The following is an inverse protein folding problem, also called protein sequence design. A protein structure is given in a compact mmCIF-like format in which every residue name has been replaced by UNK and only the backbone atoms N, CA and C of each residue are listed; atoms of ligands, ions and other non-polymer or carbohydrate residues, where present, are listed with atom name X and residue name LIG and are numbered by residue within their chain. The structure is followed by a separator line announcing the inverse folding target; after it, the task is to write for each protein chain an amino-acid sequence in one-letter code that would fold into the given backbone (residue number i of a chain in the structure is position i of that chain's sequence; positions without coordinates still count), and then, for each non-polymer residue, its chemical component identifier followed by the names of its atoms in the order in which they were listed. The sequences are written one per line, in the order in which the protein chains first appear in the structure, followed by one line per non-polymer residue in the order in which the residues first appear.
data_IF_359251230579
#
_entry.id   IF_359251230579
#
_cell.length_a   1.000
_cell.length_b   1.000
_cell.length_c   1.000
_cell.angle_alpha   90.00
_cell.angle_beta   90.00
_cell.angle_gamma   90.00
#
_symmetry.space_group_name_H-M   'P 1'
#
loop_
_entity.id
_entity.type
_entity.pdbx_description
1 polymer ?
#
# COMPACT_ATOMS: atom_id res chain seq x y z
N UNK A 1 -39.92 -39.17 -29.67
CA UNK A 1 -40.14 -37.80 -28.35
C UNK A 1 -38.19 -37.90 -27.86
N UNK A 2 -37.49 -37.05 -28.26
CA UNK A 2 -36.28 -36.99 -28.13
C UNK A 2 -36.10 -35.85 -26.69
N UNK A 3 -35.71 -36.11 -25.67
CA UNK A 3 -35.69 -35.05 -24.75
C UNK A 3 -34.21 -34.06 -24.85
N UNK A 4 -34.32 -33.01 -24.74
CA UNK A 4 -33.18 -32.11 -24.61
C UNK A 4 -32.13 -32.80 -23.51
N UNK A 5 -31.19 -32.97 -23.85
CA UNK A 5 -30.33 -32.96 -23.00
C UNK A 5 -29.65 -31.50 -22.20
N UNK A 6 -30.35 -31.13 -20.61
CA UNK A 6 -29.67 -30.00 -20.04
C UNK A 6 -28.49 -29.99 -20.08
N UNK A 7 -27.93 -28.80 -20.32
CA UNK A 7 -26.66 -28.48 -20.56
C UNK A 7 -25.93 -28.38 -18.66
N UNK A 8 -25.03 -28.23 -18.28
CA UNK A 8 -24.59 -28.44 -16.85
C UNK A 8 -24.27 -26.85 -16.45
N UNK A 9 -25.46 -26.01 -15.84
CA UNK A 9 -25.74 -24.92 -15.14
C UNK A 9 -24.68 -24.13 -15.26
N UNK A 10 -24.00 -23.22 -15.85
CA UNK A 10 -23.00 -22.33 -14.99
C UNK A 10 -22.92 -21.78 -13.63
N UNK A 11 -23.86 -21.72 -13.04
CA UNK A 11 -23.92 -21.25 -11.85
C UNK A 11 -23.13 -22.07 -10.80
N UNK A 12 -22.86 -23.41 -10.82
CA UNK A 12 -21.74 -24.13 -9.99
C UNK A 12 -19.97 -22.83 -9.96
N UNK A 13 -19.78 -22.36 -11.47
CA UNK A 13 -18.69 -21.97 -11.28
C UNK A 13 -18.47 -20.26 -10.39
N UNK A 14 -19.57 -19.88 -10.63
CA UNK A 14 -20.43 -18.32 -10.57
C UNK A 14 -19.82 -18.11 -8.23
N UNK A 15 -20.47 -19.38 -8.06
CA UNK A 15 -20.69 -19.43 -6.21
C UNK A 15 -18.65 -19.84 -5.73
N UNK A 16 -17.87 -20.20 -6.54
CA UNK A 16 -16.58 -20.83 -6.32
C UNK A 16 -15.51 -19.42 -6.48
N UNK A 17 -16.25 -18.82 -7.24
CA UNK A 17 -15.10 -17.48 -7.91
C UNK A 17 -15.57 -16.70 -6.48
N UNK A 18 -16.86 -16.28 -6.26
CA UNK A 18 -16.88 -15.28 -5.09
C UNK A 18 -16.67 -15.76 -4.08
N UNK A 19 -17.16 -17.08 -3.37
CA UNK A 19 -16.04 -18.05 -1.85
C UNK A 19 -14.59 -17.17 -2.06
N UNK A 20 -14.04 -17.38 -3.22
CA UNK A 20 -12.60 -17.69 -3.24
C UNK A 20 -12.43 -15.89 -3.23
N UNK A 21 -12.50 -14.74 -3.98
CA UNK A 21 -12.99 -13.74 -3.72
C UNK A 21 -13.18 -13.16 -2.23
N UNK A 22 -14.10 -13.81 -1.31
CA UNK A 22 -14.35 -13.34 -0.28
C UNK A 22 -13.34 -13.58 0.58
N UNK A 23 -12.33 -14.97 0.53
CA UNK A 23 -11.40 -15.43 1.43
C UNK A 23 -10.28 -14.23 0.97
N UNK A 24 -9.92 -14.82 0.00
CA UNK A 24 -8.80 -12.95 -0.54
C UNK A 24 -8.77 -12.17 -0.34
N UNK A 25 -10.39 -11.26 -0.53
CA UNK A 25 -10.34 -9.91 0.81
C UNK A 25 -10.05 -10.17 1.92
N UNK A 26 -10.30 -11.50 2.72
CA UNK A 26 -10.07 -11.31 4.17
C UNK A 26 -8.71 -11.84 4.86
N UNK A 27 -8.19 -12.51 3.52
CA UNK A 27 -6.73 -12.18 3.73
C UNK A 27 -5.48 -11.17 3.63
N UNK A 28 -5.89 -10.35 2.41
CA UNK A 28 -5.40 -9.06 2.26
C UNK A 28 -5.57 -8.33 3.10
N UNK A 29 -6.82 -8.36 3.92
CA UNK A 29 -6.50 -7.26 5.11
C UNK A 29 -5.82 -7.52 6.36
N UNK A 30 -5.50 -9.09 6.51
CA UNK A 30 -4.04 -9.10 7.65
C UNK A 30 -3.35 -7.99 7.68
N UNK A 31 -2.19 -7.71 7.13
CA UNK A 31 -1.85 -7.04 7.51
C UNK A 31 -1.01 -5.69 7.50
N UNK A 32 -2.78 -4.94 7.41
CA UNK A 32 -3.45 -3.69 7.91
C UNK A 32 -3.69 -3.51 9.53
N UNK A 33 -3.78 -4.96 9.72
CA UNK A 33 -4.15 -5.10 11.38
C UNK A 33 -3.11 -5.61 12.09
N UNK A 34 -1.74 -5.84 11.45
CA UNK A 34 -0.46 -6.20 12.55
C UNK A 34 0.16 -4.74 12.45
N UNK A 35 0.56 -4.68 13.99
CA UNK A 35 1.34 -3.02 14.30
C UNK A 35 2.55 -2.96 13.67
N UNK A 36 2.96 -1.86 13.35
CA UNK A 36 4.13 -1.51 13.25
C UNK A 36 5.16 -2.07 13.42
N UNK A 37 5.27 -2.42 14.83
CA UNK A 37 6.61 -3.27 15.19
C UNK A 37 6.59 -4.41 14.88
N UNK A 38 5.27 -5.49 15.16
CA UNK A 38 5.29 -6.35 14.54
C UNK A 38 5.45 -6.32 13.27
N UNK A 39 5.19 -5.99 12.55
CA UNK A 39 5.77 -5.46 10.76
C UNK A 39 7.44 -5.77 11.19
N UNK A 40 7.73 -4.77 11.61
CA UNK A 40 9.35 -4.60 11.55
C UNK A 40 10.30 -5.58 11.98
N UNK A 41 9.75 -6.10 13.26
CA UNK A 41 10.06 -7.44 13.73
C UNK A 41 10.40 -8.63 12.57
N UNK A 42 8.84 -8.94 11.91
CA UNK A 42 9.25 -9.93 10.98
C UNK A 42 9.49 -10.00 9.60
N UNK A 43 9.80 -8.57 9.54
CA UNK A 43 10.79 -8.10 8.20
C UNK A 43 12.03 -8.33 8.67
N UNK A 44 12.72 -7.92 9.41
CA UNK A 44 13.53 -8.26 10.15
C UNK A 44 14.36 -9.27 10.06
N UNK A 45 13.10 -9.96 10.22
CA UNK A 45 13.63 -11.56 10.38
C UNK A 45 14.08 -12.51 8.67
N UNK A 46 13.19 -11.92 8.23
CA UNK A 46 12.70 -12.30 6.88
C UNK A 46 14.05 -11.93 5.94
N UNK A 47 14.60 -10.50 5.96
CA UNK A 47 15.73 -10.06 5.54
C UNK A 47 17.21 -9.76 6.56
N UNK A 48 17.03 -10.76 7.71
CA UNK A 48 18.37 -11.34 8.03
C UNK A 48 19.41 -11.73 6.99
N UNK A 49 20.62 -11.26 7.44
CA UNK A 49 21.40 -12.38 6.29
C UNK A 49 22.23 -13.30 6.26
N UNK A 50 21.94 -14.07 7.87
CA UNK A 50 22.20 -15.21 7.80
C UNK A 50 21.46 -16.45 7.74
N UNK A 51 20.18 -16.08 8.00
CA UNK A 51 18.74 -17.29 8.51
C UNK A 51 17.32 -16.17 7.55
N UNK A 52 17.98 -15.21 6.98
CA UNK A 52 16.40 -14.66 6.58
C UNK A 52 16.36 -15.78 5.14
N UNK A 53 14.27 -15.40 4.99
CA UNK A 53 14.42 -16.37 4.10
C UNK A 53 14.56 -15.86 2.55
N UNK A 54 14.67 -14.32 2.64
CA UNK A 54 14.89 -13.56 1.49
C UNK A 54 16.51 -14.17 0.67
N UNK A 55 17.24 -13.92 1.59
CA UNK A 55 18.96 -14.48 1.26
C UNK A 55 19.01 -15.88 0.98
N UNK A 56 17.78 -16.67 1.35
CA UNK A 56 17.96 -18.15 1.33
C UNK A 56 17.19 -18.25 -0.12
N UNK A 57 16.03 -17.29 -0.43
CA UNK A 57 15.56 -17.61 -1.82
C UNK A 57 16.74 -17.05 -2.81
N UNK A 58 17.37 -15.84 -2.27
CA UNK A 58 18.50 -15.57 -3.43
C UNK A 58 19.54 -16.83 -4.05
N UNK A 59 19.90 -17.36 -2.93
CA UNK A 59 21.02 -18.31 -2.96
C UNK A 59 20.36 -19.27 -3.87
N UNK A 60 19.25 -19.80 -3.59
CA UNK A 60 18.94 -20.66 -4.68
C UNK A 60 18.65 -20.73 -5.96
N UNK A 61 18.82 -19.15 -6.53
CA UNK A 61 19.06 -18.26 -7.84
C UNK A 61 20.54 -18.09 -7.74
N UNK A 62 21.42 -18.57 -6.80
CA UNK A 62 23.06 -18.50 -7.50
C UNK A 62 23.45 -16.92 -6.62
N UNK A 63 22.98 -16.19 -6.06
CA UNK A 63 22.87 -14.66 -5.82
C UNK A 63 23.33 -15.04 -4.48
N UNK A 64 24.33 -14.40 -4.10
CA UNK A 64 24.81 -14.21 -2.64
C UNK A 64 24.07 -13.20 -2.29
N UNK A 65 23.58 -13.30 -0.90
CA UNK A 65 22.48 -12.44 0.04
C UNK A 65 23.01 -11.30 0.28
N UNK A 66 22.87 -10.23 0.14
CA UNK A 66 23.58 -9.07 0.54
C UNK A 66 23.32 -8.80 1.91
N UNK A 67 24.01 -8.18 2.76
CA UNK A 67 23.23 -7.46 3.95
C UNK A 67 22.35 -6.55 4.10
N UNK A 68 21.34 -6.41 4.18
CA UNK A 68 20.18 -6.13 3.57
C UNK A 68 20.28 -4.28 4.77
N UNK A 69 20.77 -4.75 5.77
CA UNK A 69 20.47 -3.19 7.08
C UNK A 69 21.69 -2.49 6.64
N UNK A 70 23.03 -3.16 6.35
CA UNK A 70 24.31 -2.61 6.69
C UNK A 70 24.62 -1.25 5.05
N UNK A 71 23.82 -1.61 4.31
CA UNK A 71 23.55 -0.63 3.35
C UNK A 71 22.61 0.60 2.96
N UNK A 72 22.91 1.82 2.97
CA UNK A 72 21.79 2.96 2.75
C UNK A 72 20.68 2.61 2.10
N UNK A 73 21.15 2.25 0.57
CA UNK A 73 19.99 1.46 -0.46
C UNK A 73 18.90 0.40 0.16
N UNK A 74 19.87 -0.39 0.60
CA UNK A 74 19.23 -1.89 0.80
C UNK A 74 18.42 -1.82 2.03
N UNK A 75 18.98 -1.00 3.19
CA UNK A 75 17.94 -0.69 4.01
C UNK A 75 16.39 -0.17 3.72
N UNK A 76 16.78 1.17 2.61
CA UNK A 76 15.47 1.75 2.52
C UNK A 76 14.94 1.02 1.81
N UNK A 77 15.26 0.49 0.73
CA UNK A 77 14.58 -0.52 0.12
C UNK A 77 13.87 -1.59 1.15
N UNK A 78 14.22 -2.01 1.58
CA UNK A 78 13.41 -3.04 2.83
C UNK A 78 12.67 -2.25 3.20
N UNK A 79 12.79 -1.31 4.34
CA UNK A 79 11.92 -0.26 4.75
C UNK A 79 10.53 0.17 3.86
N UNK A 80 10.94 0.47 2.49
CA UNK A 80 9.65 0.27 1.66
C UNK A 80 9.44 -0.40 1.39
N UNK A 81 9.27 -1.84 1.18
CA UNK A 81 8.68 -3.03 0.97
C UNK A 81 8.15 -3.44 2.65
N UNK A 82 8.46 -3.39 3.60
CA UNK A 82 7.70 -3.42 4.86
C UNK A 82 6.57 -2.41 5.32
N UNK A 83 6.61 -1.21 4.77
CA UNK A 83 5.59 0.37 4.84
C UNK A 83 4.70 -0.48 4.19
N UNK A 84 5.08 -0.76 2.89
CA UNK A 84 4.43 -1.05 1.48
C UNK A 84 3.45 -2.08 1.77
N UNK A 85 4.09 -3.16 2.31
CA UNK A 85 2.96 -4.22 2.77
C UNK A 85 2.35 -3.84 3.82
N UNK A 86 2.64 -2.95 4.55
CA UNK A 86 1.48 -3.18 5.92
C UNK A 86 0.58 -2.02 5.58
N UNK A 87 0.59 -1.34 4.24
CA UNK A 87 -0.32 0.10 3.84
C UNK A 87 -1.07 -0.82 2.74
N UNK A 88 -0.96 -1.20 2.08
CA UNK A 88 -1.26 -2.10 0.91
C UNK A 88 -2.43 -2.93 0.82
N UNK A 89 -3.39 -3.61 2.16
CA UNK A 89 -4.50 -3.55 1.88
C UNK A 89 -5.28 -2.22 1.92
N UNK A 90 -5.25 -1.27 2.70
CA UNK A 90 -6.05 0.11 2.27
C UNK A 90 -6.07 0.51 0.68
N UNK A 91 -5.08 0.49 0.71
CA UNK A 91 -4.87 0.92 -0.60
C UNK A 91 -5.84 0.02 -2.17
N UNK A 92 -5.55 -1.64 -1.91
CA UNK A 92 -6.36 -2.00 -2.42
C UNK A 92 -7.70 -2.04 -2.29
N UNK A 93 -8.33 -1.55 -0.76
CA UNK A 93 -9.37 -1.61 -0.53
C UNK A 93 -10.44 0.10 -1.29
N UNK A 94 -9.48 0.73 -0.89
CA UNK A 94 -9.80 2.39 -1.56
C UNK A 94 -10.21 2.59 -3.21
N UNK A 95 -9.31 1.59 -3.89
CA UNK A 95 -9.40 1.62 -5.39
C UNK A 95 -10.22 0.83 -5.78
N UNK A 96 -10.57 -0.58 -4.82
CA UNK A 96 -11.65 -1.15 -5.09
C UNK A 96 -13.06 -0.65 -4.97
N UNK A 97 -13.25 0.08 -4.22
CA UNK A 97 -14.20 0.50 -3.69
C UNK A 97 -14.53 1.36 -4.88
N UNK A 98 -13.31 2.65 -5.19
CA UNK A 98 -13.44 3.43 -6.87
C UNK A 98 -13.88 2.13 -7.99
N UNK A 99 -13.36 1.18 -7.88
CA UNK A 99 -13.83 -0.06 -9.70
C UNK A 99 -14.95 -0.36 -9.65
N UNK A 100 -15.78 -0.51 -7.68
CA UNK A 100 -17.00 -0.90 -7.92
C UNK A 100 -17.77 0.13 -8.43
N UNK A 101 -17.87 1.51 -8.43
CA UNK A 101 -18.66 2.42 -8.79
C UNK A 101 -18.74 2.60 -10.43
N UNK A 102 -18.02 2.16 -11.45
CA UNK A 102 -17.94 2.43 -12.59
C UNK A 102 -19.24 1.45 -13.00
N UNK A 103 -19.71 2.71 -14.04
CA UNK A 103 -21.04 1.89 -15.00
C UNK A 103 -20.74 0.18 -15.62
N UNK A 104 -21.25 -0.55 -15.09
CA UNK A 104 -21.27 -2.19 -16.23
C UNK A 104 -21.16 -1.69 -17.53
N UNK A 105 -21.77 -0.87 -18.32
CA UNK A 105 -22.85 -0.29 -19.34
C UNK A 105 -21.33 0.56 -20.12
N UNK A 106 -20.62 1.27 -19.41
CA UNK A 106 -18.70 1.27 -20.13
C UNK A 106 -18.22 0.08 -20.47
N UNK A 107 -18.33 -0.65 -19.49
CA UNK A 107 -17.28 -1.82 -19.46
C UNK A 107 -17.89 -2.95 -20.48
N UNK A 108 -19.10 -2.87 -20.79
CA UNK A 108 -19.52 -4.12 -21.97
C UNK A 108 -19.41 -2.98 -23.14
N UNK A 109 -19.40 -1.60 -23.58
CA UNK A 109 -19.29 -0.84 -24.58
C UNK A 109 -17.81 -1.28 -25.16
N UNK A 110 -16.73 -0.87 -24.04
CA UNK A 110 -15.42 -1.13 -23.94
C UNK A 110 -15.21 -2.80 -25.13
N UNK A 111 -15.93 -3.90 -24.65
CA UNK A 111 -15.73 -5.45 -25.01
C UNK A 111 -16.50 -5.71 -26.47
N UNK A 112 -17.31 -4.62 -26.24
CA UNK A 112 -17.55 -4.58 -28.17
C UNK A 112 -17.05 -4.41 -29.44
N UNK A 113 -16.39 -2.99 -28.46
CA UNK A 113 -15.48 -2.27 -29.05
C UNK A 113 -13.85 -3.06 -29.43
N UNK A 114 -14.08 -4.61 -28.62
CA UNK A 114 -13.16 -5.49 -28.89
C UNK A 114 -11.39 -4.56 -27.81
N UNK A 115 -11.74 -3.87 -26.94
CA UNK A 115 -10.60 -3.66 -26.27
C UNK A 115 -9.90 -4.79 -25.12
N UNK A 116 -8.70 -5.19 -25.45
CA UNK A 116 -8.21 -5.86 -24.19
C UNK A 116 -8.27 -5.83 -22.69
N UNK A 117 -7.81 -6.32 -22.07
CA UNK A 117 -7.65 -6.20 -20.73
C UNK A 117 -7.16 -5.35 -20.13
N UNK A 118 -5.93 -5.05 -20.69
CA UNK A 118 -4.90 -4.21 -20.24
C UNK A 118 -5.45 -2.79 -20.76
N UNK A 119 -5.73 -2.88 -22.37
CA UNK A 119 -6.25 -1.43 -22.60
C UNK A 119 -7.66 -0.74 -21.79
N UNK A 120 -8.60 -1.64 -21.36
CA UNK A 120 -9.43 -1.79 -20.40
C UNK A 120 -8.97 -1.31 -19.22
N UNK A 121 -8.40 -2.02 -18.51
CA UNK A 121 -7.77 -1.40 -17.23
C UNK A 121 -7.42 0.46 -17.42
N UNK A 122 -6.36 0.37 -18.44
CA UNK A 122 -5.55 1.48 -18.60
C UNK A 122 -6.46 2.62 -18.78
N UNK A 123 -7.26 2.62 -19.96
CA UNK A 123 -7.61 3.83 -20.71
C UNK A 123 -9.38 3.77 -20.21
N UNK A 124 -10.03 2.72 -19.56
CA UNK A 124 -11.38 2.75 -19.32
C UNK A 124 -11.42 3.24 -17.61
N UNK A 125 -11.09 1.79 -16.83
CA UNK A 125 -11.31 1.49 -15.67
C UNK A 125 -10.43 2.70 -14.19
N UNK A 126 -8.63 2.89 -15.04
CA UNK A 126 -7.84 4.20 -14.45
C UNK A 126 -8.45 5.38 -14.06
N UNK A 127 -8.56 6.14 -15.54
CA UNK A 127 -9.32 7.38 -15.75
C UNK A 127 -10.29 7.37 -14.95
N UNK A 128 -11.56 6.46 -14.70
CA UNK A 128 -12.41 6.63 -14.35
C UNK A 128 -12.53 7.12 -12.83
N UNK A 129 -11.53 5.55 -12.26
CA UNK A 129 -11.24 5.99 -11.08
C UNK A 129 -10.19 7.03 -10.64
N UNK A 130 -9.93 7.70 -11.38
CA UNK A 130 -8.87 8.65 -11.02
C UNK A 130 -9.08 9.89 -9.44
N UNK A 131 -10.49 9.91 -9.48
CA UNK A 131 -10.53 10.94 -7.95
C UNK A 131 -10.23 9.69 -6.79
N UNK A 132 -10.42 8.26 -6.89
CA UNK A 132 -10.09 7.29 -5.49
C UNK A 132 -8.64 7.33 -5.93
N UNK A 133 -7.77 7.34 -6.85
CA UNK A 133 -6.25 7.14 -7.41
C UNK A 133 -5.97 8.69 -6.34
N UNK A 134 -6.25 9.28 -6.65
CA UNK A 134 -6.41 10.70 -6.13
C UNK A 134 -6.42 10.65 -4.52
N UNK A 135 -7.62 10.22 -4.13
CA UNK A 135 -7.40 10.36 -2.83
C UNK A 135 -6.95 9.11 -1.79
N UNK A 136 -6.50 8.16 -2.57
CA UNK A 136 -5.74 7.35 -1.92
C UNK A 136 -4.19 8.06 -1.60
N UNK A 137 -3.50 8.54 -3.26
CA UNK A 137 -2.30 9.06 -3.05
C UNK A 137 -2.17 10.00 -1.86
N UNK A 138 -3.05 10.66 -2.03
CA UNK A 138 -3.12 11.81 -0.53
C UNK A 138 -2.93 10.99 0.92
N UNK A 139 -4.01 10.28 1.26
CA UNK A 139 -3.75 9.59 2.33
C UNK A 139 -2.79 8.49 2.17
N UNK A 140 -2.19 7.98 1.65
CA UNK A 140 -0.89 7.52 2.07
C UNK A 140 0.35 8.21 1.59
N UNK A 141 0.40 9.63 1.37
CA UNK A 141 2.01 10.45 1.69
C UNK A 141 1.16 11.07 3.18
N UNK A 142 -0.14 11.06 3.34
CA UNK A 142 0.23 11.32 4.47
C UNK A 142 0.08 10.44 5.83
N UNK A 143 -0.32 9.18 5.35
CA UNK A 143 -0.02 7.84 6.19
C UNK A 143 1.75 7.87 6.34
N UNK A 144 2.74 8.05 5.24
CA UNK A 144 3.80 7.69 5.37
C UNK A 144 4.77 8.77 6.30
N UNK A 145 4.40 10.22 5.96
CA UNK A 145 4.90 11.07 7.08
C UNK A 145 4.51 11.09 8.34
N UNK A 146 3.81 10.50 8.77
CA UNK A 146 3.67 9.91 10.48
C UNK A 146 3.74 8.26 10.69
N UNK A 147 3.84 8.09 9.72
CA UNK A 147 4.85 6.41 10.11
C UNK A 147 5.83 6.36 11.04
N UNK A 148 5.55 6.47 12.05
CA UNK A 148 6.87 6.01 13.27
C UNK A 148 6.90 4.17 13.24
N UNK A 149 6.07 3.67 13.74
CA UNK A 149 6.44 2.26 13.87
C UNK A 149 7.19 1.52 13.38
N UNK A 150 7.16 1.08 11.92
CA UNK A 150 7.37 0.57 11.06
C UNK A 150 9.29 0.86 10.99
N UNK A 151 9.30 1.74 10.66
CA UNK A 151 10.81 2.39 10.15
C UNK A 151 11.31 2.73 11.36
N UNK A 152 11.24 2.78 12.56
CA UNK A 152 11.75 3.36 13.90
C UNK A 152 12.47 1.66 14.24
N UNK A 153 11.17 0.81 14.55
CA UNK A 153 11.63 -0.75 14.89
C UNK A 153 12.52 -1.53 13.92
N UNK A 154 12.35 -1.22 12.86
CA UNK A 154 12.99 -1.72 11.92
C UNK A 154 14.44 -1.61 11.52
N UNK A 155 14.81 0.03 11.11
CA UNK A 155 15.86 0.64 11.42
C UNK A 155 16.51 1.76 12.21
N UNK A 156 15.38 2.25 12.70
CA UNK A 156 15.59 3.45 13.72
C UNK A 156 16.23 4.47 12.91
N UNK A 157 16.00 4.62 11.27
CA UNK A 157 16.45 5.83 10.91
C UNK A 157 17.78 5.34 10.22
N UNK A 158 18.60 4.14 10.51
CA UNK A 158 19.64 4.09 9.75
C UNK A 158 19.95 3.16 8.39
N UNK A 159 21.05 3.11 7.77
CA UNK A 159 22.68 3.13 8.37
C UNK A 159 22.62 4.55 8.05
N UNK A 160 23.47 5.55 8.94
CA UNK A 160 23.54 6.67 8.34
C UNK A 160 22.61 7.46 8.04
N UNK A 161 21.79 7.51 9.03
CA UNK A 161 20.45 8.21 8.51
C UNK A 161 20.09 7.94 7.47
N UNK A 162 20.12 7.30 7.02
CA UNK A 162 19.49 6.83 5.56
C UNK A 162 17.99 6.58 5.13
N UNK A 163 17.68 5.81 6.26
CA UNK A 163 15.98 6.04 6.26
C UNK A 163 15.42 6.42 7.13
N UNK A 164 16.34 7.76 8.14
CA UNK A 164 15.71 8.81 8.90
C UNK A 164 14.48 9.70 8.27
N UNK A 165 13.53 9.89 9.29
CA UNK A 165 12.27 10.66 8.80
C UNK A 165 11.44 11.39 9.77
N UNK A 166 11.15 12.60 9.76
CA UNK A 166 10.69 13.80 10.90
C UNK A 166 10.47 13.02 11.82
N UNK A 167 8.95 11.74 12.08
CA UNK A 167 8.54 11.69 13.37
C UNK A 167 9.63 10.75 13.85
N UNK A 168 10.84 9.77 13.21
CA UNK A 168 12.10 9.58 14.25
C UNK A 168 12.64 11.22 14.63
N UNK A 169 12.99 11.93 14.22
CA UNK A 169 13.79 13.27 14.40
C UNK A 169 12.84 13.42 15.53
N UNK A 170 11.48 13.97 15.88
CA UNK A 170 10.49 14.19 16.34
C UNK A 170 10.73 13.25 17.73
N UNK A 171 10.25 11.92 17.32
CA UNK A 171 11.16 11.59 18.72
C UNK A 171 12.28 10.97 19.63
N UNK A 172 12.88 11.64 19.07
CA UNK A 172 14.35 11.13 19.53
C UNK A 172 14.75 12.51 20.05
N UNK A 173 14.20 13.59 19.72
CA UNK A 173 14.05 15.33 20.25
C UNK A 173 13.05 15.37 21.36
N UNK A 174 12.02 14.58 21.34
CA UNK A 174 11.00 14.63 22.40
C UNK A 174 11.51 13.69 24.16
N UNK A 175 11.86 12.41 24.01
CA UNK A 175 11.73 11.47 24.08
C UNK A 175 13.60 10.75 24.49
N UNK A 176 14.22 11.00 23.65
CA UNK A 176 15.89 10.60 24.43
C UNK A 176 16.62 11.81 24.74
N UNK A 177 16.56 13.00 24.02
CA UNK A 177 17.12 14.50 24.16
C UNK A 177 16.56 15.16 25.13
N UNK A 178 14.94 15.06 25.54
CA UNK A 178 14.22 15.73 26.51
C UNK A 178 13.94 17.15 25.64
N UNK A 179 14.25 17.30 25.13
CA UNK A 179 14.20 18.94 24.25
C UNK A 179 12.78 18.87 23.69
N UNK A 180 11.59 18.74 24.43
CA UNK A 180 10.73 19.13 24.12
C UNK A 180 10.10 20.49 23.33
N UNK A 181 11.06 21.58 23.78
CA UNK A 181 10.42 23.05 23.03
C UNK A 181 10.88 23.20 21.36
N UNK A 182 11.99 21.97 20.94
CA UNK A 182 12.57 21.48 19.92
C UNK A 182 11.87 20.40 19.02
N UNK A 183 11.51 19.14 19.92
CA UNK A 183 10.20 18.29 19.53
C UNK A 183 8.93 19.38 18.80
N UNK A 184 8.43 19.84 19.61
CA UNK A 184 7.13 20.72 19.24
C UNK A 184 7.49 21.70 18.14
N UNK A 185 8.56 22.25 17.72
CA UNK A 185 8.50 22.72 16.11
C UNK A 185 8.70 21.79 15.03
N UNK A 186 9.11 20.51 15.21
CA UNK A 186 9.49 19.62 14.44
C UNK A 186 8.02 19.02 14.48
N UNK A 187 7.01 19.15 15.52
CA UNK A 187 5.36 18.85 15.40
C UNK A 187 5.08 19.63 14.52
N UNK A 188 5.46 21.05 14.93
CA UNK A 188 4.55 22.04 13.96
C UNK A 188 4.90 22.13 12.64
N UNK A 189 5.94 21.52 12.52
CA UNK A 189 6.72 22.02 10.77
C UNK A 189 5.87 20.12 10.29
N UNK A 190 5.40 19.08 10.88
CA UNK A 190 4.92 18.23 10.27
C UNK A 190 3.12 18.28 9.81
N UNK A 191 2.84 19.01 11.51
CA UNK A 191 1.52 19.77 11.34
C UNK A 191 1.28 19.96 9.60
N UNK A 192 2.17 21.59 9.71
CA UNK A 192 1.75 22.44 8.73
C UNK A 192 2.06 21.73 7.24
N UNK A 193 3.17 20.71 7.32
CA UNK A 193 2.73 20.12 5.96
C UNK A 193 1.99 19.34 5.48
N UNK A 194 1.36 18.28 6.45
CA UNK A 194 0.26 17.98 6.55
C UNK A 194 -0.93 18.60 6.29
N UNK A 195 -1.65 19.75 6.55
CA UNK A 195 -2.16 20.33 6.64
C UNK A 195 -2.40 20.92 5.14
N UNK A 196 -0.71 21.25 4.73
CA UNK A 196 -0.90 21.60 3.03
C UNK A 196 -1.34 20.93 1.80
N UNK A 197 -0.70 19.45 2.25
CA UNK A 197 -0.80 18.63 1.59
C UNK A 197 -2.80 18.13 1.38
N UNK A 198 -3.24 18.65 3.01
CA UNK A 198 -4.75 18.01 2.60
C UNK A 198 -5.69 19.05 2.00
N UNK A 199 -5.48 20.47 2.34
CA UNK A 199 -6.23 21.87 1.89
C UNK A 199 -5.78 21.53 0.20
N UNK A 200 -4.58 21.49 -0.19
CA UNK A 200 -4.26 20.80 -1.81
C UNK A 200 -4.60 19.90 -2.23
N UNK A 201 -5.01 18.94 -1.85
CA UNK A 201 -6.09 17.93 -2.00
C UNK A 201 -7.42 18.39 -2.34
N UNK A 202 -7.89 18.56 -1.00
CA UNK A 202 -9.23 19.38 -1.56
C UNK A 202 -9.80 20.58 -2.09
N UNK A 203 -8.80 21.14 -2.19
CA UNK A 203 -8.98 22.44 -3.63
C UNK A 203 -9.44 21.95 -4.98
N UNK A 204 -8.04 20.55 -5.21
CA UNK A 204 -8.45 19.61 -6.78
C UNK A 204 -9.51 18.78 -6.58
N UNK A 205 -10.23 18.13 -5.33
CA UNK A 205 -11.18 17.61 -5.71
C UNK A 205 -12.34 18.78 -5.50
N UNK A 206 -12.23 19.82 -5.00
CA UNK A 206 -13.42 20.55 -5.33
C UNK A 206 -13.41 21.20 -6.90
N UNK A 207 -12.54 21.44 -7.69
CA UNK A 207 -12.24 22.05 -8.84
C UNK A 207 -12.81 21.12 -10.06
N UNK A 208 -12.45 19.82 -10.08
CA UNK A 208 -13.06 18.57 -10.47
C UNK A 208 -14.61 18.18 -10.33
N UNK A 209 -15.60 18.51 -9.13
CA UNK A 209 -16.79 18.57 -8.73
C UNK A 209 -17.04 17.10 -9.29
N UNK A 210 -16.35 16.10 -8.57
CA UNK A 210 -17.04 14.69 -8.62
C UNK A 210 -17.59 14.48 -7.58
N UNK A 211 -18.84 15.19 -7.60
CA UNK A 211 -20.06 14.83 -6.92
C UNK A 211 -21.36 15.45 -8.06
N UNK A 212 -21.34 14.78 -9.15
CA UNK A 212 -23.07 14.79 -9.46
C UNK A 212 -23.14 13.32 -9.86
#
# INVERSE_FOLDING_TARGET
ATSPRARPSATHNYFRSANFLRFLRGVTIVPYLVSGVATAVMFRLLFNEEFGQVNRTLEFFGIEGPSWFASPILAMVATIIAQVWSDLPLAVLLLLGGLQTIDPSLLDAADVDGASGWHRAWKVSIPLIAPQLALATVWFSYSTLTSLGVVLALTGGGPVDATRILPITLYETAFLDLRTHEALAIAIVILAFNAVLTLGYVGISRRYDIGN
#
